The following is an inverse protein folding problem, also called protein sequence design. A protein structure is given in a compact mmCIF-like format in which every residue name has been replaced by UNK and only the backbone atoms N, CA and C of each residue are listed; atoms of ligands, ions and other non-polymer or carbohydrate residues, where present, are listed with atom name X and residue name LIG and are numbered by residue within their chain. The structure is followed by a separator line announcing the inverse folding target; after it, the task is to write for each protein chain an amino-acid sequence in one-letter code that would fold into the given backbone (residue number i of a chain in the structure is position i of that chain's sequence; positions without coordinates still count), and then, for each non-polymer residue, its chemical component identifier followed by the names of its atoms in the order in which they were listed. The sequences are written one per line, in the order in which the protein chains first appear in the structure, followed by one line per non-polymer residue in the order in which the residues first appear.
data_IF_151672299714
#
_entry.id   IF_151672299714
#
_cell.length_a   1.000
_cell.length_b   1.000
_cell.length_c   1.000
_cell.angle_alpha   90.00
_cell.angle_beta   90.00
_cell.angle_gamma   90.00
#
_symmetry.space_group_name_H-M   'P 1'
#
loop_
_entity.id
_entity.type
_entity.pdbx_description
1 polymer ?
#
# COMPACT_ATOMS: atom_id res chain seq x y z
N UNK A 1 14.10 -30.42 -71.69
CA UNK A 1 13.11 -30.18 -71.70
C UNK A 1 12.21 -29.35 -70.74
N UNK A 2 11.98 -28.33 -70.32
CA UNK A 2 11.50 -27.29 -70.03
C UNK A 2 10.11 -28.01 -69.38
N UNK A 3 9.68 -27.15 -68.04
CA UNK A 3 8.36 -26.59 -67.62
C UNK A 3 8.03 -27.06 -66.18
N UNK A 4 8.03 -26.03 -65.20
CA UNK A 4 7.83 -24.82 -65.06
C UNK A 4 5.99 -24.73 -64.84
N UNK A 5 5.86 -24.58 -63.36
CA UNK A 5 4.65 -24.47 -62.78
C UNK A 5 4.71 -23.40 -61.10
N UNK A 6 5.22 -22.95 -61.50
CA UNK A 6 4.01 -21.30 -60.68
C UNK A 6 3.57 -21.51 -60.05
N UNK A 7 4.25 -20.11 -58.82
CA UNK A 7 3.89 -19.82 -57.72
C UNK A 7 2.45 -19.23 -58.13
N UNK A 8 1.46 -19.13 -56.63
CA UNK A 8 0.17 -18.38 -56.60
C UNK A 8 0.01 -18.13 -55.13
N UNK A 9 0.25 -16.72 -54.52
CA UNK A 9 -0.11 -16.33 -53.13
C UNK A 9 -1.71 -16.53 -52.85
N UNK A 10 -2.08 -16.28 -52.13
CA UNK A 10 -3.57 -15.62 -51.63
C UNK A 10 -3.11 -14.46 -50.33
N UNK A 11 -2.16 -13.56 -50.66
CA UNK A 11 -2.77 -12.09 -50.19
C UNK A 11 -3.86 -12.05 -49.36
N UNK A 12 -3.13 -11.03 -48.17
CA UNK A 12 -3.58 -10.48 -46.93
C UNK A 12 -5.00 -10.17 -47.16
N UNK A 13 -5.73 -10.21 -46.14
CA UNK A 13 -6.50 -9.13 -45.82
C UNK A 13 -7.70 -9.51 -44.34
N UNK A 14 -7.61 -8.27 -43.31
CA UNK A 14 -8.62 -8.56 -42.72
C UNK A 14 -8.49 -9.02 -41.04
N UNK A 15 -6.81 -8.96 -40.58
CA UNK A 15 -6.40 -9.03 -38.64
C UNK A 15 -6.63 -7.58 -38.35
N UNK A 16 -7.33 -6.36 -38.55
CA UNK A 16 -7.58 -5.35 -37.28
C UNK A 16 -8.35 -5.31 -37.09
N UNK A 17 -9.78 -6.32 -36.86
CA UNK A 17 -10.67 -6.12 -36.05
C UNK A 17 -10.39 -7.18 -34.74
N UNK A 18 -9.36 -7.93 -34.53
CA UNK A 18 -9.58 -9.14 -33.81
C UNK A 18 -8.82 -8.40 -32.45
N UNK A 19 -8.09 -7.58 -32.70
CA UNK A 19 -6.66 -7.06 -31.74
C UNK A 19 -7.23 -6.01 -30.61
N UNK A 20 -8.48 -5.14 -31.13
CA UNK A 20 -9.35 -4.33 -30.31
C UNK A 20 -10.30 -5.14 -29.24
N UNK A 21 -11.15 -6.09 -29.74
CA UNK A 21 -11.95 -6.81 -29.10
C UNK A 21 -11.44 -7.72 -28.03
N UNK A 22 -9.93 -8.39 -28.41
CA UNK A 22 -9.15 -9.32 -27.63
C UNK A 22 -8.29 -8.43 -25.68
N UNK A 23 -8.44 -7.41 -26.78
CA UNK A 23 -8.12 -5.81 -25.54
C UNK A 23 -9.34 -5.37 -24.41
N UNK A 24 -10.52 -5.66 -25.13
CA UNK A 24 -11.63 -5.23 -24.61
C UNK A 24 -11.90 -6.77 -23.05
N UNK A 25 -11.72 -7.59 -24.12
CA UNK A 25 -12.34 -8.64 -23.44
C UNK A 25 -11.02 -9.44 -22.50
N UNK A 26 -9.83 -8.69 -21.89
CA UNK A 26 -8.85 -8.84 -21.11
C UNK A 26 -8.88 -8.62 -20.00
N UNK A 27 -9.55 -6.76 -20.28
CA UNK A 27 -9.70 -6.22 -18.94
C UNK A 27 -10.99 -6.59 -18.29
N UNK A 28 -11.38 -7.04 -18.65
CA UNK A 28 -13.02 -7.22 -17.57
C UNK A 28 -13.05 -8.42 -17.03
N UNK A 29 -12.16 -9.28 -17.15
CA UNK A 29 -11.85 -10.93 -16.16
C UNK A 29 -11.51 -10.85 -15.25
N UNK A 30 -10.83 -9.90 -14.53
CA UNK A 30 -10.63 -9.45 -12.81
C UNK A 30 -11.75 -8.35 -12.52
N UNK A 31 -13.10 -8.54 -12.47
CA UNK A 31 -14.01 -8.39 -11.41
C UNK A 31 -15.20 -8.91 -11.37
N UNK A 32 -15.77 -10.10 -11.20
CA UNK A 32 -17.26 -10.56 -10.85
C UNK A 32 -17.15 -11.27 -10.06
N UNK A 33 -17.48 -11.01 -8.46
CA UNK A 33 -18.31 -11.63 -7.75
C UNK A 33 -18.70 -10.22 -6.39
N UNK A 34 -20.26 -9.52 -7.02
CA UNK A 34 -20.56 -8.70 -6.33
C UNK A 34 -21.77 -8.29 -6.66
N UNK A 35 -22.86 -8.22 -6.69
CA UNK A 35 -23.94 -6.92 -7.27
C UNK A 35 -24.46 -6.85 -8.43
N UNK A 36 -25.18 -8.06 -9.16
CA UNK A 36 -26.07 -8.22 -9.78
C UNK A 36 -27.40 -7.52 -8.76
N UNK A 37 -28.02 -6.45 -8.18
CA UNK A 37 -29.53 -6.07 -8.10
C UNK A 37 -28.96 -4.88 -7.57
N UNK A 38 -29.80 -3.99 -8.72
CA UNK A 38 -30.45 -2.79 -8.56
C UNK A 38 -30.48 -2.05 -9.63
N UNK A 39 -31.02 -2.75 -10.88
CA UNK A 39 -32.09 -2.24 -12.00
C UNK A 39 -33.92 -2.19 -11.23
N UNK A 40 -33.50 -0.63 -10.48
CA UNK A 40 -34.55 -0.47 -9.87
C UNK A 40 -35.17 1.05 -10.50
N UNK A 41 -36.08 1.03 -11.32
CA UNK A 41 -37.24 1.72 -11.62
C UNK A 41 -37.37 3.25 -11.71
N UNK A 42 -37.61 3.78 -12.72
CA UNK A 42 -38.13 5.07 -12.85
C UNK A 42 -39.32 5.57 -11.95
N UNK A 43 -39.61 6.56 -11.62
CA UNK A 43 -40.45 7.15 -10.39
C UNK A 43 -40.24 6.89 -9.12
N UNK A 44 -39.28 5.83 -8.52
CA UNK A 44 -39.02 5.76 -7.61
C UNK A 44 -37.82 7.00 -6.83
N UNK A 45 -37.26 7.61 -7.57
CA UNK A 45 -36.06 8.47 -7.36
C UNK A 45 -36.56 10.20 -6.55
N UNK A 46 -38.00 10.03 -6.78
CA UNK A 46 -38.65 11.76 -6.81
C UNK A 46 -39.31 11.53 -5.12
N UNK A 47 -38.46 10.90 -4.06
CA UNK A 47 -38.56 11.32 -2.69
C UNK A 47 -38.15 12.50 -2.61
N UNK A 48 -38.76 13.68 -1.88
CA UNK A 48 -38.78 14.56 -2.06
C UNK A 48 -37.50 14.84 -1.11
N UNK A 49 -35.94 15.29 -1.44
CA UNK A 49 -35.22 15.43 -0.34
C UNK A 49 -35.63 16.55 -0.22
N UNK A 50 -35.50 17.00 1.44
CA UNK A 50 -35.45 18.61 1.95
C UNK A 50 -34.07 19.46 1.77
N UNK A 51 -33.31 18.62 1.18
CA UNK A 51 -32.01 19.57 0.60
C UNK A 51 -31.88 19.84 -0.66
N UNK A 52 -32.62 19.83 -1.60
CA UNK A 52 -32.98 20.49 -3.21
C UNK A 52 -32.74 22.34 -3.08
N UNK A 53 -32.79 22.83 -1.90
CA UNK A 53 -32.45 23.85 -2.02
C UNK A 53 -30.99 24.34 -1.16
N UNK A 54 -30.36 23.10 -0.24
CA UNK A 54 -28.99 23.40 0.27
C UNK A 54 -28.02 22.92 -1.25
N UNK A 55 -28.44 22.18 -1.79
CA UNK A 55 -27.61 21.44 -3.08
C UNK A 55 -27.31 22.73 -4.08
N UNK A 56 -28.61 23.59 -4.20
CA UNK A 56 -28.79 24.82 -5.27
C UNK A 56 -27.91 26.10 -4.83
N UNK A 57 -28.01 26.06 -3.52
CA UNK A 57 -27.27 27.34 -3.12
C UNK A 57 -25.27 27.14 -2.83
N UNK A 58 -25.28 25.72 -2.63
CA UNK A 58 -23.76 25.02 -2.85
C UNK A 58 -23.56 25.69 -4.53
N UNK A 59 -24.05 24.95 -5.49
CA UNK A 59 -23.87 24.90 -6.56
C UNK A 59 -23.84 26.58 -7.32
N UNK A 60 -24.69 26.91 -6.43
CA UNK A 60 -24.31 28.97 -6.63
C UNK A 60 -23.55 29.46 -6.79
N UNK A 61 -23.30 29.17 -4.99
CA UNK A 61 -21.92 29.36 -4.13
C UNK A 61 -21.04 28.84 -4.83
N UNK A 62 -20.60 27.56 -5.68
CA UNK A 62 -19.57 27.25 -6.22
C UNK A 62 -19.50 27.79 -7.54
N UNK A 63 -20.31 28.13 -8.16
CA UNK A 63 -20.11 29.15 -9.39
C UNK A 63 -20.27 30.51 -9.10
N UNK A 64 -20.55 30.53 -7.93
CA UNK A 64 -20.02 32.58 -7.68
C UNK A 64 -18.20 32.42 -6.97
N UNK A 65 -17.94 31.52 -6.31
CA UNK A 65 -16.92 31.19 -6.27
C UNK A 65 -15.66 31.05 -7.29
N UNK A 66 -16.32 30.33 -8.49
CA UNK A 66 -15.29 30.15 -9.78
C UNK A 66 -15.70 31.00 -10.60
N UNK A 67 -16.72 32.04 -10.34
CA UNK A 67 -16.79 33.25 -11.39
C UNK A 67 -15.91 33.76 -11.00
N UNK A 68 -15.35 34.13 -9.41
CA UNK A 68 -14.49 35.48 -9.00
C UNK A 68 -13.19 34.76 -9.94
N UNK A 69 -12.91 33.60 -10.15
CA UNK A 69 -11.48 33.23 -10.86
C UNK A 69 -11.76 33.31 -11.78
N UNK A 70 -12.72 33.17 -12.95
CA UNK A 70 -12.73 32.87 -14.40
C UNK A 70 -13.48 34.04 -15.05
N UNK A 71 -14.10 34.90 -14.35
CA UNK A 71 -14.27 36.50 -14.73
C UNK A 71 -14.21 37.72 -14.24
N UNK A 72 -12.54 37.88 -14.49
CA UNK A 72 -11.98 39.35 -14.68
C UNK A 72 -12.07 39.64 -15.65
N UNK A 73 -13.56 40.46 -15.53
CA UNK A 73 -13.48 41.22 -17.19
C UNK A 73 -12.52 42.63 -17.07
N UNK A 74 -11.29 42.46 -17.50
CA UNK A 74 -10.22 43.51 -17.69
C UNK A 74 -10.77 44.83 -18.12
N UNK A 75 -11.82 45.51 -17.48
CA UNK A 75 -12.67 46.29 -18.20
C UNK A 75 -11.67 48.33 -17.57
N UNK A 76 -10.42 47.75 -16.73
CA UNK A 76 -9.61 48.53 -16.18
C UNK A 76 -8.10 48.59 -16.51
N UNK A 77 -7.46 49.23 -17.29
CA UNK A 77 -6.33 48.96 -17.87
C UNK A 77 -4.92 48.95 -16.94
N UNK A 78 -5.51 49.46 -15.75
CA UNK A 78 -4.80 49.99 -14.28
C UNK A 78 -4.69 47.92 -13.63
N UNK A 79 -5.35 47.45 -13.55
CA UNK A 79 -5.61 46.46 -13.36
C UNK A 79 -5.14 45.24 -13.72
N UNK A 80 -5.00 45.17 -15.19
CA UNK A 80 -4.12 45.15 -15.96
C UNK A 80 -2.90 44.78 -16.08
N UNK A 81 -2.61 45.98 -16.13
CA UNK A 81 -1.06 46.50 -15.72
C UNK A 81 -0.31 45.76 -14.53
N UNK A 82 -1.22 45.58 -13.34
CA UNK A 82 -0.69 45.26 -11.89
C UNK A 82 -0.50 43.57 -12.12
N UNK A 83 -1.92 42.89 -13.06
CA UNK A 83 -1.58 41.58 -12.78
C UNK A 83 -0.72 41.05 -13.80
N UNK A 84 0.02 41.93 -15.15
CA UNK A 84 0.61 41.41 -16.14
C UNK A 84 1.88 41.99 -15.25
N UNK A 85 2.78 42.67 -14.30
CA UNK A 85 3.31 43.08 -13.45
C UNK A 85 3.36 42.25 -12.58
N UNK A 86 2.34 41.59 -12.04
CA UNK A 86 2.81 40.34 -10.63
C UNK A 86 3.15 38.91 -11.49
N UNK A 87 2.61 38.80 -12.63
CA UNK A 87 2.99 37.47 -13.61
C UNK A 87 4.47 37.52 -13.73
N UNK A 88 5.08 39.14 -14.42
CA UNK A 88 6.14 39.58 -14.86
C UNK A 88 7.61 39.33 -13.69
N UNK A 89 7.10 39.61 -12.71
CA UNK A 89 7.68 39.15 -11.34
C UNK A 89 7.95 38.30 -10.68
N UNK A 90 6.71 37.79 -10.60
CA UNK A 90 6.76 35.98 -10.28
C UNK A 90 7.39 35.27 -11.36
N UNK A 91 7.27 34.95 -12.77
CA UNK A 91 8.83 34.54 -13.89
C UNK A 91 9.26 34.87 -13.95
N UNK A 92 10.15 35.88 -13.40
CA UNK A 92 11.52 36.29 -13.14
C UNK A 92 12.35 35.88 -12.53
N UNK A 93 11.53 35.33 -11.11
CA UNK A 93 11.57 34.58 -9.93
C UNK A 93 11.80 33.13 -9.89
N UNK A 94 10.80 32.59 -10.72
CA UNK A 94 10.95 31.25 -11.39
C UNK A 94 12.13 30.78 -12.37
N UNK A 95 12.75 31.65 -12.62
CA UNK A 95 13.20 31.59 -14.09
C UNK A 95 14.57 31.43 -13.23
N UNK A 96 14.84 32.59 -12.52
CA UNK A 96 16.17 32.58 -11.61
C UNK A 96 16.79 31.16 -11.36
N UNK A 97 15.57 30.71 -10.44
CA UNK A 97 15.74 29.52 -10.07
C UNK A 97 15.48 28.39 -10.45
N UNK A 98 15.18 28.06 -11.69
CA UNK A 98 15.21 27.26 -12.98
C UNK A 98 16.57 26.16 -12.47
N UNK A 99 15.35 24.76 -12.07
CA UNK A 99 16.18 23.40 -12.15
C UNK A 99 17.43 22.96 -13.10
N UNK A 100 17.99 22.88 -13.62
CA UNK A 100 18.53 21.85 -14.64
C UNK A 100 18.34 21.09 -15.03
N UNK A 101 18.25 20.40 -16.12
CA UNK A 101 17.57 18.93 -16.76
C UNK A 101 17.98 17.97 -16.19
N UNK A 102 19.20 18.06 -15.58
CA UNK A 102 20.12 17.30 -15.43
C UNK A 102 19.60 16.62 -13.87
N UNK A 103 19.01 17.70 -13.29
CA UNK A 103 19.15 17.30 -11.52
C UNK A 103 17.47 17.19 -11.59
N UNK A 104 16.57 17.14 -12.74
CA UNK A 104 15.58 17.19 -12.67
C UNK A 104 15.28 15.11 -12.85
N UNK A 105 16.16 14.74 -14.20
CA UNK A 105 16.37 13.46 -14.28
C UNK A 105 17.55 12.68 -12.73
N UNK A 106 18.12 13.55 -12.07
CA UNK A 106 18.64 13.11 -11.13
C UNK A 106 17.26 12.78 -9.96
N UNK A 107 16.08 13.46 -10.20
CA UNK A 107 15.01 13.69 -9.07
C UNK A 107 13.85 13.09 -9.72
N UNK A 108 14.49 12.14 -11.06
CA UNK A 108 13.16 11.80 -11.60
C UNK A 108 11.86 11.86 -12.11
N UNK A 109 12.16 13.72 -12.36
CA UNK A 109 10.80 14.03 -12.75
C UNK A 109 10.85 14.05 -14.00
N UNK A 110 12.32 14.57 -14.40
CA UNK A 110 12.39 14.15 -16.44
C UNK A 110 12.92 13.00 -16.60
N UNK A 111 11.98 12.58 -17.55
CA UNK A 111 12.75 10.79 -17.81
C UNK A 111 13.54 10.75 -19.27
N UNK A 112 15.36 10.82 -18.73
CA UNK A 112 16.40 10.15 -19.89
C UNK A 112 16.24 9.17 -20.95
N UNK A 113 14.65 8.11 -20.66
CA UNK A 113 14.81 7.32 -21.69
C UNK A 113 13.31 7.20 -22.53
N UNK A 114 13.48 6.31 -23.53
CA UNK A 114 12.08 6.17 -24.17
C UNK A 114 11.29 5.30 -23.35
N UNK A 115 9.79 5.63 -23.24
CA UNK A 115 9.15 4.64 -22.61
C UNK A 115 9.19 2.82 -23.02
N UNK A 116 9.52 3.03 -24.18
CA UNK A 116 9.66 1.26 -24.55
C UNK A 116 10.38 0.84 -23.91
N UNK A 117 11.80 1.44 -24.00
CA UNK A 117 13.34 0.91 -23.06
C UNK A 117 13.00 1.27 -21.41
N UNK A 118 12.05 1.58 -21.23
CA UNK A 118 11.70 1.56 -19.79
C UNK A 118 11.11 0.18 -19.66
N UNK A 119 9.70 -0.27 -20.49
CA UNK A 119 9.19 -1.05 -20.31
C UNK A 119 10.16 -2.47 -20.58
N UNK A 120 10.95 -2.67 -21.27
CA UNK A 120 11.66 -3.48 -21.46
C UNK A 120 13.00 -3.33 -20.47
N UNK A 121 13.45 -2.38 -19.65
CA UNK A 121 13.78 -2.87 -18.68
C UNK A 121 13.19 -3.28 -17.13
N UNK A 122 12.26 -2.82 -17.28
CA UNK A 122 11.11 -3.51 -15.92
C UNK A 122 10.90 -5.06 -16.02
N UNK A 123 10.25 -5.11 -17.67
CA UNK A 123 10.10 -6.70 -18.05
C UNK A 123 11.07 -7.66 -17.78
N UNK A 124 12.45 -7.59 -18.34
CA UNK A 124 13.45 -7.69 -17.48
C UNK A 124 13.82 -7.76 -16.34
N UNK A 125 13.78 -6.80 -15.41
CA UNK A 125 14.11 -7.18 -14.11
C UNK A 125 13.13 -7.87 -13.16
N UNK A 126 11.64 -7.48 -13.92
CA UNK A 126 10.89 -8.29 -13.38
C UNK A 126 10.97 -10.33 -13.76
N UNK A 127 11.50 -10.39 -14.51
CA UNK A 127 12.04 -11.67 -15.19
C UNK A 127 13.33 -12.03 -14.34
N UNK A 128 14.08 -11.49 -13.93
CA UNK A 128 15.27 -11.76 -13.10
C UNK A 128 15.14 -11.88 -11.93
N UNK A 129 14.28 -11.09 -11.24
CA UNK A 129 13.72 -11.15 -10.06
C UNK A 129 13.08 -12.28 -9.95
N UNK A 130 12.09 -12.56 -10.72
CA UNK A 130 11.27 -14.36 -10.72
C UNK A 130 11.96 -15.76 -10.67
N UNK A 131 13.20 -15.25 -11.55
CA UNK A 131 13.89 -16.49 -11.24
C UNK A 131 14.82 -16.66 -10.15
N UNK A 132 15.20 -15.73 -9.48
CA UNK A 132 16.29 -15.17 -8.45
C UNK A 132 15.15 -15.97 -7.21
N UNK A 133 13.79 -15.23 -7.09
CA UNK A 133 13.19 -15.99 -5.52
C UNK A 133 13.00 -17.24 -5.80
N UNK A 134 12.73 -18.22 -7.33
CA UNK A 134 12.52 -19.60 -7.33
C UNK A 134 13.11 -20.41 -7.25
N UNK A 135 14.66 -19.30 -7.35
CA UNK A 135 15.91 -20.19 -6.83
C UNK A 135 16.78 -20.08 -5.72
N UNK A 136 15.33 -19.55 -4.60
CA UNK A 136 15.96 -19.13 -3.48
C UNK A 136 16.68 -20.45 -2.24
N UNK A 137 17.57 -20.64 -1.68
CA UNK A 137 17.78 -21.03 -1.07
C UNK A 137 16.93 -21.96 0.46
N UNK A 138 16.84 -22.84 0.73
CA UNK A 138 16.18 -23.23 1.99
C UNK A 138 17.32 -22.66 3.06
N UNK A 139 16.68 -22.75 3.83
CA UNK A 139 17.27 -22.26 5.54
C UNK A 139 18.03 -23.77 5.55
N UNK A 140 17.78 -24.70 5.96
CA UNK A 140 18.49 -26.09 5.61
C UNK A 140 19.90 -25.87 4.82
N UNK A 141 19.47 -25.80 3.56
CA UNK A 141 20.60 -25.42 2.66
C UNK A 141 21.91 -24.31 3.61
N UNK A 142 21.43 -23.76 3.82
CA UNK A 142 22.13 -22.23 4.14
C UNK A 142 22.92 -22.70 5.76
N UNK A 143 22.48 -23.29 6.44
CA UNK A 143 23.00 -24.14 7.58
C UNK A 143 23.97 -25.36 7.42
N UNK A 144 23.79 -26.25 6.64
CA UNK A 144 24.56 -26.95 5.77
C UNK A 144 25.72 -26.41 4.94
N UNK A 145 25.57 -25.37 4.44
CA UNK A 145 26.57 -24.57 4.36
C UNK A 145 27.39 -23.61 4.97
N UNK A 146 26.97 -23.67 6.40
CA UNK A 146 27.62 -22.97 7.44
C UNK A 146 27.67 -21.34 6.94
N UNK A 147 26.64 -20.85 6.07
CA UNK A 147 26.50 -19.23 5.75
C UNK A 147 25.84 -18.80 7.29
N UNK A 148 24.89 -19.41 7.69
CA UNK A 148 23.65 -19.52 9.33
C UNK A 148 24.76 -20.08 9.84
N UNK A 149 25.23 -19.16 11.11
CA UNK A 149 26.26 -19.54 11.91
C UNK A 149 25.78 -19.62 13.09
N UNK A 150 24.53 -19.11 13.67
CA UNK A 150 23.60 -19.05 14.76
C UNK A 150 21.98 -19.32 14.62
N UNK A 151 20.99 -19.50 15.39
CA UNK A 151 19.76 -19.53 15.51
C UNK A 151 19.35 -18.35 14.98
N UNK A 152 19.50 -17.32 13.99
CA UNK A 152 18.52 -16.21 13.63
C UNK A 152 17.71 -16.21 13.23
N UNK A 153 16.88 -17.35 12.62
CA UNK A 153 16.07 -17.31 12.06
C UNK A 153 15.25 -18.23 12.96
N UNK A 154 14.36 -16.98 14.11
CA UNK A 154 13.46 -17.76 14.66
C UNK A 154 11.77 -18.54 14.04
N UNK A 155 11.93 -19.34 14.15
CA UNK A 155 10.68 -19.86 13.71
C UNK A 155 9.32 -18.65 14.28
N UNK A 156 8.60 -18.33 13.64
CA UNK A 156 7.82 -17.67 13.95
C UNK A 156 6.19 -18.77 14.16
N UNK A 157 6.19 -19.19 14.97
CA UNK A 157 5.00 -19.93 15.49
C UNK A 157 4.22 -18.85 15.70
N UNK A 158 2.95 -19.26 15.27
CA UNK A 158 1.77 -18.85 16.02
C UNK A 158 1.51 -18.97 17.33
N UNK A 159 1.49 -17.86 18.45
CA UNK A 159 1.42 -18.21 19.81
C UNK A 159 -0.14 -18.21 19.94
N UNK A 160 -0.33 -19.13 20.71
CA UNK A 160 -2.25 -19.73 21.09
C UNK A 160 -2.19 -17.97 21.91
N UNK A 161 -3.64 -17.29 21.37
CA UNK A 161 -3.95 -16.32 22.33
C UNK A 161 -4.91 -16.91 22.99
N UNK A 162 -4.41 -17.02 24.28
CA UNK A 162 -5.14 -17.22 25.40
C UNK A 162 -5.05 -15.78 26.26
N UNK A 163 -6.16 -15.76 26.88
CA UNK A 163 -6.01 -14.55 27.71
C UNK A 163 -5.03 -14.44 28.67
N UNK A 164 -4.39 -13.54 28.68
CA UNK A 164 -3.55 -12.93 29.80
C UNK A 164 -4.13 -12.16 31.12
N UNK A 165 -5.31 -11.64 30.89
CA UNK A 165 -5.87 -10.79 31.45
C UNK A 165 -7.12 -11.89 32.70
N UNK A 166 -6.84 -12.97 32.42
CA UNK A 166 -7.25 -14.47 33.46
C UNK A 166 -7.53 -13.93 34.71
N UNK A 167 -8.15 -14.07 35.81
CA UNK A 167 -8.13 -13.93 37.25
C UNK A 167 -7.36 -14.63 37.72
N UNK A 168 -6.17 -14.12 37.95
CA UNK A 168 -4.89 -14.92 39.05
C UNK A 168 -4.77 -15.15 39.89
N UNK A 169 -5.26 -16.75 40.07
CA UNK A 169 -5.62 -17.08 41.54
C UNK A 169 -5.14 -17.15 42.56
N UNK A 170 -4.06 -16.20 42.46
CA UNK A 170 -3.10 -16.04 44.07
C UNK A 170 -3.63 -14.60 44.24
N UNK A 171 -4.60 -13.63 43.71
CA UNK A 171 -5.20 -12.44 43.74
C UNK A 171 -6.37 -12.64 44.65
N UNK A 172 -7.21 -13.86 44.88
CA UNK A 172 -8.13 -14.15 45.67
C UNK A 172 -7.70 -15.08 47.18
N UNK A 173 -6.17 -15.28 47.38
CA UNK A 173 -5.59 -15.56 48.64
C UNK A 173 -5.90 -15.04 50.02
N UNK A 174 -6.93 -15.43 50.95
CA UNK A 174 -7.29 -14.62 52.01
C UNK A 174 -5.96 -14.82 52.87
N UNK A 175 -5.98 -13.78 53.75
CA UNK A 175 -4.84 -13.66 55.06
C UNK A 175 -4.24 -14.89 55.65
N UNK A 176 -5.94 -15.12 55.82
CA UNK A 176 -5.46 -16.75 56.25
C UNK A 176 -4.38 -18.14 56.02
N UNK A 177 -4.64 -17.99 54.25
CA UNK A 177 -3.95 -18.82 53.61
C UNK A 177 -2.91 -18.49 52.85
N UNK A 178 -2.48 -17.11 53.00
CA UNK A 178 -1.55 -16.06 52.79
C UNK A 178 -0.34 -16.96 54.01
N UNK A 179 -0.69 -16.83 55.26
CA UNK A 179 0.08 -17.25 56.38
C UNK A 179 0.16 -18.81 56.37
N UNK A 180 -0.74 -19.40 56.26
CA UNK A 180 -0.36 -20.70 55.94
C UNK A 180 0.15 -21.09 54.79
N UNK A 181 0.04 -20.94 53.72
CA UNK A 181 1.18 -20.92 52.46
C UNK A 181 3.03 -20.45 52.94
N UNK A 182 3.23 -19.21 53.70
CA UNK A 182 4.19 -18.94 54.62
C UNK A 182 4.81 -19.84 55.72
N UNK A 183 3.80 -20.58 55.90
CA UNK A 183 4.70 -21.29 57.31
C UNK A 183 5.03 -22.97 56.38
N UNK A 184 3.86 -23.30 55.71
CA UNK A 184 4.21 -24.44 55.04
C UNK A 184 5.84 -24.71 54.17
N UNK A 185 5.84 -23.27 53.30
CA UNK A 185 6.95 -22.97 53.00
C UNK A 185 8.35 -22.68 53.31
N UNK A 186 8.31 -22.38 54.91
CA UNK A 186 9.33 -21.85 55.78
C UNK A 186 9.34 -23.42 56.64
N UNK A 187 8.49 -24.29 57.23
CA UNK A 187 8.73 -25.60 57.36
C UNK A 187 9.06 -26.37 56.57
N UNK A 188 9.26 -26.61 55.00
CA UNK A 188 10.04 -26.97 54.02
C UNK A 188 11.15 -26.89 54.09
N UNK A 189 11.29 -25.62 54.17
CA UNK A 189 12.83 -24.62 54.21
C UNK A 189 13.66 -25.54 55.08
N UNK A 190 13.31 -25.30 56.20
CA UNK A 190 13.61 -26.04 57.14
C UNK A 190 13.82 -27.85 57.61
N UNK A 191 13.12 -28.62 57.07
CA UNK A 191 13.13 -29.42 57.20
C UNK A 191 13.65 -30.53 56.27
N UNK A 192 13.23 -29.88 54.71
CA UNK A 192 13.73 -30.81 53.45
C UNK A 192 15.65 -29.88 52.75
N UNK A 193 15.45 -28.33 53.37
CA UNK A 193 16.91 -27.79 52.22
C UNK A 193 17.69 -27.69 53.71
N UNK A 194 18.83 -28.25 52.96
CA UNK A 194 20.56 -28.21 54.06
C UNK A 194 20.62 -26.62 53.92
N UNK A 195 19.98 -25.70 54.84
CA UNK A 195 20.40 -24.41 55.10
C UNK A 195 21.64 -23.71 55.97
N UNK A 196 22.45 -23.21 55.19
CA UNK A 196 24.08 -22.87 56.10
C UNK A 196 23.47 -22.27 57.35
N UNK A 197 24.41 -22.54 58.61
CA UNK A 197 24.15 -22.44 60.03
C UNK A 197 24.02 -20.58 59.77
N UNK A 198 24.59 -19.82 59.22
CA UNK A 198 24.14 -18.69 59.52
C UNK A 198 23.18 -17.93 58.76
N UNK A 199 22.69 -18.55 57.90
CA UNK A 199 21.15 -18.59 57.64
C UNK A 199 20.01 -18.95 57.79
N UNK A 200 20.42 -19.86 58.47
CA UNK A 200 19.12 -20.19 59.69
C UNK A 200 17.98 -19.43 60.75
N UNK A 201 18.86 -18.16 60.91
CA UNK A 201 18.37 -17.08 61.34
C UNK A 201 16.73 -16.44 60.76
N UNK A 202 16.95 -16.58 59.42
CA UNK A 202 16.14 -16.05 58.64
C UNK A 202 14.59 -17.12 57.76
N UNK A 203 15.20 -18.48 57.95
CA UNK A 203 13.54 -19.37 57.97
C UNK A 203 12.48 -19.40 58.82
N UNK A 204 12.38 -18.29 59.93
CA UNK A 204 11.20 -18.26 60.80
C UNK A 204 9.95 -18.14 59.87
#
# INVERSE_FOLDING_TARGET
KCNGVIVSSPSERSDFAHSFLLSVLFYQSVSNEDCAYILSGGLASRVKRKDTLALKLERQQEKEQSQDQENITWNNKEQWEDVRNKIGTALTRRLSQRPTAQELEQRNILQAKDEADRRKERSEIKRRLTRKLSQRPTVAELQARKILRFHEYVECTHAQDYDRRADKPWTKLTPSDKAAIRKELNEYKSAEMEVHEDSRIYTR
#
